data_IF_331986860601
#
_entry.id   IF_331986860601
#
_cell.length_a   1.000
_cell.length_b   1.000
_cell.length_c   1.000
_cell.angle_alpha   90.00
_cell.angle_beta   90.00
_cell.angle_gamma   90.00
#
_symmetry.space_group_name_H-M   'P 1'
#
loop_
_entity.id
_entity.type
_entity.pdbx_description
1 polymer ?
#
# COMPACT_ATOMS: atom_id res chain seq x y z
N UNK A 1 0.38 -15.03 16.14
CA UNK A 1 -0.26 -14.82 15.29
C UNK A 1 -1.42 -14.77 14.51
N UNK A 2 -2.70 -14.47 14.17
CA UNK A 2 -4.26 -14.45 14.38
C UNK A 2 -5.05 -15.92 14.07
N UNK A 3 -4.05 -16.67 13.55
CA UNK A 3 -4.37 -17.74 12.78
C UNK A 3 -4.00 -19.01 13.74
N UNK A 4 -4.97 -19.96 14.03
CA UNK A 4 -4.12 -21.13 14.76
C UNK A 4 -3.78 -22.61 13.98
N UNK A 5 -4.13 -22.39 12.70
CA UNK A 5 -3.88 -23.29 11.75
C UNK A 5 -3.82 -22.50 9.79
N UNK A 6 -2.93 -23.27 9.55
CA UNK A 6 -2.70 -23.11 7.76
C UNK A 6 -2.98 -24.54 7.19
N UNK A 7 -4.35 -24.41 6.48
CA UNK A 7 -4.46 -25.44 5.40
C UNK A 7 -3.87 -25.11 4.22
N UNK A 8 -3.12 -26.01 3.48
CA UNK A 8 -2.65 -26.04 1.90
C UNK A 8 -3.76 -26.92 1.62
N UNK A 9 -4.33 -26.51 0.15
CA UNK A 9 -5.28 -27.05 -0.78
C UNK A 9 -5.14 -27.04 -2.11
N UNK A 10 -5.30 -28.29 -2.45
CA UNK A 10 -4.99 -28.16 -4.12
C UNK A 10 -6.37 -28.52 -4.48
N UNK A 11 -6.92 -27.75 -5.35
CA UNK A 11 -8.05 -28.00 -6.08
C UNK A 11 -9.30 -28.58 -5.13
N UNK A 12 -9.16 -27.77 -4.19
CA UNK A 12 -9.75 -28.06 -3.11
C UNK A 12 -9.98 -28.99 -2.10
N UNK A 13 -8.90 -30.02 -2.70
CA UNK A 13 -8.36 -31.04 -1.42
C UNK A 13 -7.13 -30.68 -0.75
N UNK A 14 -7.61 -30.67 0.35
CA UNK A 14 -6.53 -30.65 1.33
C UNK A 14 -5.31 -31.52 1.50
N UNK A 15 -4.13 -30.81 1.13
CA UNK A 15 -3.19 -31.20 1.16
C UNK A 15 -2.11 -31.60 2.50
N UNK A 16 -1.82 -30.41 3.32
CA UNK A 16 -1.48 -30.32 4.63
C UNK A 16 -2.02 -29.39 5.41
N UNK A 17 -2.03 -29.84 6.49
CA UNK A 17 -2.25 -28.40 7.75
C UNK A 17 -0.91 -28.45 8.88
N UNK A 18 -0.64 -27.02 8.93
CA UNK A 18 -0.02 -26.86 10.19
C UNK A 18 -0.60 -25.95 11.27
N UNK A 19 -0.01 -26.24 12.42
CA UNK A 19 -0.43 -24.87 13.24
C UNK A 19 0.59 -24.11 13.19
N UNK A 20 0.06 -22.55 14.06
CA UNK A 20 0.90 -21.49 13.58
C UNK A 20 0.82 -21.21 15.07
N UNK A 21 2.47 -21.51 15.19
CA UNK A 21 3.17 -20.95 16.33
C UNK A 21 3.17 -19.51 16.38
N UNK A 22 3.17 -19.21 17.92
CA UNK A 22 2.81 -17.64 18.21
C UNK A 22 4.26 -17.00 17.70
N UNK A 23 5.45 -17.49 17.54
CA UNK A 23 6.27 -16.82 16.69
C UNK A 23 6.36 -16.99 15.39
N UNK A 24 6.08 -15.48 15.06
CA UNK A 24 5.99 -14.95 13.40
C UNK A 24 7.07 -15.69 12.51
N UNK A 25 8.02 -15.23 13.22
CA UNK A 25 9.48 -14.96 12.70
C UNK A 25 9.79 -16.47 11.72
N UNK A 26 9.12 -17.67 11.96
CA UNK A 26 10.08 -19.41 11.97
C UNK A 26 8.80 -20.15 11.34
N UNK A 27 7.62 -19.89 10.95
CA UNK A 27 6.64 -20.58 10.55
C UNK A 27 6.78 -21.32 8.89
N UNK A 28 7.85 -22.08 8.40
CA UNK A 28 8.05 -22.20 7.22
C UNK A 28 7.36 -23.67 7.07
N UNK A 29 6.17 -23.36 5.79
CA UNK A 29 5.82 -24.46 5.98
C UNK A 29 5.83 -25.53 4.18
N UNK A 30 5.91 -26.24 4.09
CA UNK A 30 6.79 -27.27 2.63
C UNK A 30 5.56 -28.15 2.90
N UNK A 31 5.17 -28.82 1.26
CA UNK A 31 3.97 -29.21 1.17
C UNK A 31 4.48 -30.15 -0.36
N UNK A 32 4.93 -31.90 -0.09
CA UNK A 32 4.80 -31.52 -1.52
C UNK A 32 3.51 -32.33 -2.47
N UNK A 33 3.44 -32.09 -3.30
CA UNK A 33 2.06 -32.03 -4.08
C UNK A 33 2.42 -33.81 -5.10
N UNK A 34 1.48 -34.87 -4.24
CA UNK A 34 1.94 -35.92 -4.73
C UNK A 34 1.61 -35.81 -6.64
N UNK A 35 2.17 -36.91 -7.08
CA UNK A 35 2.29 -37.37 -8.68
C UNK A 35 0.31 -37.64 -8.60
N UNK A 36 0.07 -36.92 -10.14
CA UNK A 36 -1.43 -37.61 -10.35
C UNK A 36 -2.63 -36.82 -9.04
N UNK A 37 -2.36 -36.16 -8.31
CA UNK A 37 -3.48 -35.08 -7.81
C UNK A 37 -3.30 -33.53 -8.68
N UNK A 38 -1.97 -33.00 -9.12
CA UNK A 38 -2.36 -32.10 -9.67
C UNK A 38 -2.99 -32.69 -11.34
N UNK A 39 -4.32 -32.26 -11.70
CA UNK A 39 -4.56 -32.56 -13.03
C UNK A 39 -5.29 -31.83 -13.73
N UNK A 40 -6.06 -30.77 -13.63
CA UNK A 40 -6.79 -29.72 -13.84
C UNK A 40 -5.92 -28.41 -15.71
N UNK A 41 -6.45 -28.32 -16.19
CA UNK A 41 -5.80 -27.55 -17.02
C UNK A 41 -4.74 -26.24 -16.64
N UNK A 42 -5.45 -25.76 -15.35
CA UNK A 42 -4.80 -25.12 -14.40
C UNK A 42 -5.46 -25.49 -12.80
N UNK A 43 -4.16 -25.93 -11.90
CA UNK A 43 -4.33 -26.48 -10.33
C UNK A 43 -4.69 -25.20 -9.66
N UNK A 44 -5.54 -24.94 -8.80
CA UNK A 44 -5.49 -23.99 -7.69
C UNK A 44 -5.32 -24.47 -6.41
N UNK A 45 -3.98 -23.67 -5.84
CA UNK A 45 -2.97 -23.74 -4.83
C UNK A 45 -3.98 -23.15 -3.95
N UNK A 46 -4.30 -23.44 -2.95
CA UNK A 46 -4.97 -22.47 -1.98
C UNK A 46 -4.70 -22.21 -0.45
N UNK A 47 -4.59 -21.26 -0.16
CA UNK A 47 -4.17 -21.09 1.39
C UNK A 47 -4.83 -20.68 2.57
N UNK A 48 -5.44 -21.78 3.24
CA UNK A 48 -6.81 -21.33 4.03
C UNK A 48 -6.33 -20.87 5.50
N UNK A 49 -6.51 -19.85 5.97
CA UNK A 49 -6.16 -19.57 7.79
C UNK A 49 -7.51 -19.72 8.89
N UNK A 50 -7.82 -20.98 9.30
CA UNK A 50 -8.33 -20.79 10.60
C UNK A 50 -7.73 -20.01 11.66
N UNK A 51 -8.89 -19.70 12.08
CA UNK A 51 -8.73 -18.81 14.31
C UNK A 51 -9.54 -17.94 13.82
N UNK A 52 -10.06 -16.60 14.56
CA UNK A 52 -10.35 -15.86 14.60
C UNK A 52 -9.68 -14.56 14.03
N UNK A 53 -10.26 -13.13 13.55
CA UNK A 53 -9.82 -12.71 12.86
C UNK A 53 -8.83 -11.73 13.84
N UNK A 54 -7.46 -11.50 13.61
CA UNK A 54 -7.65 -10.34 14.70
C UNK A 54 -7.56 -8.96 13.67
N UNK A 55 -7.80 -7.93 15.12
CA UNK A 55 -7.97 -6.26 14.36
C UNK A 55 -6.68 -5.87 14.02
N UNK A 56 -6.67 -5.09 13.30
CA UNK A 56 -5.30 -4.07 13.00
C UNK A 56 -4.75 -3.66 14.05
N UNK A 57 -5.07 -3.15 15.16
CA UNK A 57 -5.15 -2.60 16.29
C UNK A 57 -4.37 -2.86 16.72
N UNK A 58 -4.80 -3.80 16.61
CA UNK A 58 -4.26 -5.33 17.40
C UNK A 58 -3.02 -6.07 17.07
N UNK A 59 -2.45 -5.46 16.35
CA UNK A 59 -1.05 -6.00 15.54
C UNK A 59 0.12 -4.99 16.72
N UNK A 60 0.43 -5.57 17.77
CA UNK A 60 1.30 -4.81 18.50
C UNK A 60 3.04 -4.68 17.84
N UNK A 61 3.02 -5.58 16.98
CA UNK A 61 4.49 -5.01 16.60
C UNK A 61 4.14 -5.38 14.66
N UNK A 62 4.67 -4.94 14.04
CA UNK A 62 5.12 -5.19 12.72
C UNK A 62 6.83 -5.84 12.62
N UNK A 63 6.73 -7.13 12.21
CA UNK A 63 8.19 -7.65 12.18
C UNK A 63 9.06 -6.76 11.43
N UNK A 64 8.37 -5.77 10.83
CA UNK A 64 9.19 -5.03 9.55
C UNK A 64 9.80 -3.53 9.99
N UNK A 65 11.28 -3.47 10.04
CA UNK A 65 11.72 -2.40 10.60
C UNK A 65 11.68 -0.95 9.76
N UNK A 66 10.24 -0.98 8.98
CA UNK A 66 9.56 0.77 8.60
C UNK A 66 8.96 1.08 9.02
N UNK A 67 8.66 1.03 10.53
CA UNK A 67 8.53 1.66 11.20
C UNK A 67 9.27 3.04 12.52
N UNK A 68 9.66 3.31 10.97
CA UNK A 68 10.77 4.18 10.85
C UNK A 68 10.30 5.96 10.53
N UNK A 69 11.14 6.45 10.61
CA UNK A 69 10.00 8.24 10.57
C UNK A 69 9.85 7.89 9.07
N UNK A 70 8.92 8.54 8.63
CA UNK A 70 8.37 8.98 7.62
C UNK A 70 9.33 10.52 7.01
N UNK A 71 9.85 10.34 5.99
CA UNK A 71 10.66 11.78 5.34
C UNK A 71 11.56 12.20 6.42
N UNK A 72 12.18 11.84 7.27
CA UNK A 72 13.10 12.46 8.22
C UNK A 72 12.71 13.47 8.92
N UNK A 73 11.58 14.16 8.85
CA UNK A 73 10.96 15.23 9.32
C UNK A 73 10.88 14.97 10.89
N UNK A 74 11.01 13.64 11.72
CA UNK A 74 11.02 13.67 12.70
C UNK A 74 9.42 12.88 12.98
N UNK A 75 8.79 12.48 11.81
CA UNK A 75 7.10 12.53 11.67
C UNK A 75 7.11 10.41 11.68
N UNK A 76 6.17 10.30 12.93
CA UNK A 76 6.18 9.03 13.14
C UNK A 76 4.56 8.76 13.73
N UNK A 77 4.04 7.76 13.01
CA UNK A 77 2.97 7.06 12.84
C UNK A 77 2.89 6.51 14.54
N UNK A 78 1.44 6.41 15.59
CA UNK A 78 1.62 5.41 16.15
C UNK A 78 1.93 4.34 16.24
N UNK A 79 2.48 3.14 17.33
CA UNK A 79 2.41 1.69 17.08
C UNK A 79 1.50 1.31 17.25
N UNK A 80 1.19 0.68 15.58
CA UNK A 80 -0.13 -0.41 15.45
C UNK A 80 -1.35 0.87 14.63
N UNK A 81 -0.61 1.24 13.84
CA UNK A 81 -1.06 2.12 13.11
C UNK A 81 -0.52 1.46 11.62
N UNK A 82 -1.81 1.54 10.43
CA UNK A 82 -1.35 0.90 8.95
C UNK A 82 -1.72 1.72 8.11
N UNK A 83 -0.84 1.94 7.56
CA UNK A 83 -1.29 2.95 6.30
C UNK A 83 -0.05 2.11 5.03
N UNK A 84 -1.35 2.00 3.75
CA UNK A 84 -0.84 0.86 2.67
C UNK A 84 -0.89 2.15 1.45
N UNK A 85 -0.28 2.36 0.57
CA UNK A 85 -0.62 2.97 -0.75
C UNK A 85 -0.15 2.03 -1.59
N UNK A 86 -1.24 2.08 -3.14
CA UNK A 86 -1.50 0.72 -3.71
C UNK A 86 -1.94 1.89 -5.22
N UNK A 87 -0.84 1.86 -6.04
CA UNK A 87 -0.91 2.98 -7.00
C UNK A 87 -1.09 1.86 -8.47
N UNK A 88 -1.92 1.95 -9.78
CA UNK A 88 -2.13 1.27 -10.99
C UNK A 88 -2.19 1.92 -11.68
N UNK A 89 -1.69 2.11 -12.96
CA UNK A 89 -2.06 3.15 -14.15
C UNK A 89 -2.74 1.89 -15.03
N UNK A 90 -3.50 2.67 -16.02
CA UNK A 90 -4.56 2.16 -16.75
C UNK A 90 -4.70 0.32 -17.46
N UNK A 91 -3.38 0.27 -17.58
CA UNK A 91 -3.41 -1.59 -18.33
C UNK A 91 -2.22 -1.99 -17.20
N UNK A 92 -1.52 -1.68 -15.94
CA UNK A 92 -2.04 -2.21 -14.90
C UNK A 92 -2.37 -2.83 -13.80
N UNK A 93 -3.39 -2.10 -13.81
CA UNK A 93 -4.33 -2.66 -12.74
C UNK A 93 -5.81 -1.19 -12.45
N UNK A 94 -5.75 -0.45 -12.76
CA UNK A 94 -6.74 1.07 -13.19
C UNK A 94 -7.36 0.76 -11.97
N UNK A 95 -6.38 0.96 -10.69
CA UNK A 95 -6.51 1.58 -8.96
C UNK A 95 -5.92 2.47 -8.57
N UNK A 96 -6.41 3.31 -7.59
CA UNK A 96 -5.76 3.68 -6.08
C UNK A 96 -6.29 3.23 -5.16
N UNK A 97 -5.48 2.85 -4.05
CA UNK A 97 -6.23 2.39 -2.84
C UNK A 97 -5.27 3.13 -1.72
N UNK A 98 -6.06 3.95 -0.52
CA UNK A 98 -4.94 4.28 0.63
C UNK A 98 -5.99 3.80 1.58
N UNK A 99 -5.22 2.58 2.50
CA UNK A 99 -5.92 1.87 3.15
C UNK A 99 -5.17 2.64 4.54
N UNK A 100 -5.97 2.78 5.44
CA UNK A 100 -5.61 3.25 6.88
C UNK A 100 -6.28 2.69 7.57
N UNK A 101 -5.11 1.77 8.46
CA UNK A 101 -5.78 0.38 9.49
C UNK A 101 -7.01 -0.67 8.79
N UNK A 102 -6.73 -0.72 7.56
CA UNK A 102 -7.41 -1.26 6.50
C UNK A 102 -8.44 -1.19 6.02
N UNK A 103 -8.95 0.47 6.17
CA UNK A 103 -10.18 0.89 5.46
C UNK A 103 -9.74 2.01 4.55
N UNK A 104 -10.14 1.49 3.44
CA UNK A 104 -9.85 2.19 2.32
C UNK A 104 -10.51 3.89 2.51
N UNK A 105 -9.33 4.75 1.62
CA UNK A 105 -9.89 5.97 2.42
C UNK A 105 -9.63 6.91 0.74
N UNK A 106 -8.93 6.34 -0.23
CA UNK A 106 -8.95 6.54 -1.38
C UNK A 106 -10.02 6.79 -1.88
N UNK A 107 -10.42 8.34 -3.08
CA UNK A 107 -11.60 8.26 -4.08
C UNK A 107 -11.90 7.56 -4.58
N UNK A 108 -10.68 7.06 -5.65
CA UNK A 108 -10.70 5.62 -6.30
C UNK A 108 -11.23 6.51 -7.91
N UNK A 109 -10.66 7.58 -8.06
CA UNK A 109 -10.85 8.13 -9.75
C UNK A 109 -9.48 8.44 -10.44
N UNK A 110 -9.93 8.78 -11.56
CA UNK A 110 -8.40 9.06 -12.06
C UNK A 110 -7.82 10.27 -12.13
N UNK A 111 -6.73 10.12 -11.97
CA UNK A 111 -5.23 11.03 -11.61
C UNK A 111 -4.47 10.63 -9.74
N UNK A 112 -4.24 12.12 -9.22
CA UNK A 112 -3.92 12.11 -8.26
C UNK A 112 -4.79 11.64 -7.42
N UNK A 113 -4.85 10.65 -6.52
CA UNK A 113 -5.92 10.20 -5.52
C UNK A 113 -4.81 10.52 -4.02
N UNK A 114 -4.73 11.70 -3.12
CA UNK A 114 -4.27 12.39 -2.12
C UNK A 114 -5.28 12.36 -0.95
N UNK A 115 -4.49 12.03 -0.10
CA UNK A 115 -5.14 11.75 1.54
C UNK A 115 -4.21 12.69 2.77
N UNK A 116 -4.50 13.38 3.23
CA UNK A 116 -4.02 14.05 4.58
C UNK A 116 -3.85 13.82 5.60
N UNK A 117 -2.88 13.25 6.34
CA UNK A 117 -3.78 12.69 7.48
C UNK A 117 -2.57 13.44 8.71
N UNK A 118 -3.12 13.79 10.07
CA UNK A 118 -2.47 13.92 11.28
C UNK A 118 -1.36 12.83 11.77
N UNK A 119 -0.85 13.21 12.46
CA UNK A 119 0.62 12.26 13.49
C UNK A 119 0.16 11.25 13.93
N UNK A 120 -1.34 11.11 14.39
CA UNK A 120 -2.20 10.04 14.61
C UNK A 120 -2.26 9.12 13.91
N UNK A 121 -2.98 9.25 12.50
CA UNK A 121 -3.08 8.36 11.33
C UNK A 121 -4.34 8.83 11.24
N UNK A 122 -5.21 10.06 11.49
CA UNK A 122 -6.59 10.46 11.36
C UNK A 122 -6.81 11.13 10.33
N UNK A 123 -7.20 10.67 9.25
CA UNK A 123 -7.66 11.58 7.78
C UNK A 123 -8.40 12.57 8.12
N UNK A 124 -7.71 13.56 7.66
CA UNK A 124 -7.68 15.12 7.66
C UNK A 124 -8.64 15.85 6.43
N UNK A 125 -8.54 14.69 5.11
CA UNK A 125 -9.04 15.32 4.09
C UNK A 125 -8.70 14.14 2.82
N UNK A 126 -9.69 13.61 1.81
CA UNK A 126 -9.48 13.00 1.02
C UNK A 126 -9.72 13.21 -0.62
N UNK A 127 -9.06 13.47 -1.58
CA UNK A 127 -9.12 14.11 -2.62
C UNK A 127 -8.80 13.83 -3.99
N UNK A 128 -9.03 13.81 -4.84
CA UNK A 128 -8.62 13.87 -6.30
C UNK A 128 -8.32 15.05 -7.39
N UNK A 129 -7.16 14.73 -7.88
CA UNK A 129 -6.59 15.64 -8.84
C UNK A 129 -6.25 15.25 -10.47
N UNK A 130 -7.28 15.20 -11.04
CA UNK A 130 -7.57 14.96 -12.53
C UNK A 130 -6.34 15.45 -13.17
N UNK A 131 -4.97 15.45 -13.48
CA UNK A 131 -3.22 15.85 -13.87
C UNK A 131 -3.79 15.54 -15.61
N UNK A 132 -4.78 14.64 -15.48
CA UNK A 132 -4.56 13.69 -16.87
C UNK A 132 -5.58 14.87 -17.89
N UNK A 133 -6.44 15.45 -17.48
CA UNK A 133 -7.81 16.10 -18.15
C UNK A 133 -7.45 17.59 -18.29
N UNK A 134 -6.87 17.94 -17.03
CA UNK A 134 -6.46 19.45 -17.21
C UNK A 134 -5.31 19.88 -16.00
N UNK A 135 -4.72 21.09 -16.92
CA UNK A 135 -3.30 22.02 -15.84
C UNK A 135 -3.82 22.25 -14.53
N UNK A 136 -4.94 23.13 -14.66
CA UNK A 136 -5.72 23.56 -13.78
C UNK A 136 -5.55 22.61 -12.44
N UNK A 137 -5.56 21.66 -12.79
CA UNK A 137 -5.58 20.22 -11.22
C UNK A 137 -4.20 20.29 -11.04
N UNK A 138 -2.91 21.05 -11.57
CA UNK A 138 -1.99 21.40 -11.15
C UNK A 138 -1.61 22.07 -9.97
N UNK A 139 -1.91 23.39 -10.20
CA UNK A 139 -2.38 24.19 -9.49
C UNK A 139 -3.23 24.07 -8.13
N UNK A 140 -4.28 23.26 -8.04
CA UNK A 140 -4.83 22.86 -7.11
C UNK A 140 -4.40 21.99 -6.64
N UNK A 141 -4.00 20.89 -6.54
CA UNK A 141 -2.97 19.70 -6.47
C UNK A 141 -1.76 21.17 -5.58
N UNK A 142 -0.92 21.69 -6.33
CA UNK A 142 -0.16 22.67 -5.32
C UNK A 142 -1.12 23.23 -3.86
N UNK A 143 -1.88 23.99 -4.19
CA UNK A 143 -2.64 24.57 -3.82
C UNK A 143 -3.48 24.04 -2.23
N UNK A 144 -3.64 22.61 -2.44
CA UNK A 144 -3.95 21.66 -1.60
C UNK A 144 -2.86 20.84 -0.68
N UNK A 145 -1.51 21.40 -0.90
CA UNK A 145 -0.73 20.36 -0.12
C UNK A 145 -0.27 21.34 0.69
N UNK A 146 -0.29 23.27 -0.01
CA UNK A 146 0.86 24.08 0.51
C UNK A 146 -0.40 24.32 2.25
N UNK A 147 -1.69 24.22 1.84
CA UNK A 147 -2.69 25.04 3.19
C UNK A 147 -2.52 23.86 4.64
N UNK A 148 -1.97 22.35 4.32
CA UNK A 148 -1.54 21.68 5.61
C UNK A 148 -0.60 22.13 6.16
N UNK A 149 0.09 22.08 7.47
CA UNK A 149 1.01 22.27 8.49
C UNK A 149 1.94 21.30 8.30
N UNK A 150 3.42 21.82 8.69
CA UNK A 150 4.84 20.83 8.38
C UNK A 150 4.44 20.08 9.63
N UNK A 151 4.46 18.68 8.80
CA UNK A 151 4.28 17.18 9.67
C UNK A 151 3.01 16.60 9.38
N UNK A 152 1.85 17.45 8.56
CA UNK A 152 0.88 16.82 8.25
C UNK A 152 1.47 15.33 7.06
N UNK A 153 1.12 14.35 7.43
CA UNK A 153 1.41 13.48 5.94
C UNK A 153 0.61 13.14 4.87
N UNK A 154 0.98 13.23 3.79
CA UNK A 154 0.38 13.15 2.84
C UNK A 154 0.94 11.92 1.82
N UNK A 155 -0.67 10.73 2.02
CA UNK A 155 -0.29 9.51 0.94
C UNK A 155 -1.05 9.85 -0.38
N UNK A 156 -0.69 9.27 -1.41
CA UNK A 156 -1.01 9.42 -2.29
C UNK A 156 -0.58 8.47 -3.37
N UNK A 157 -1.70 7.82 -4.47
CA UNK A 157 -1.41 7.01 -5.31
C UNK A 157 -2.69 6.99 -6.66
N UNK A 158 -2.07 6.88 -7.94
CA UNK A 158 -2.39 7.44 -9.06
C UNK A 158 -2.98 6.26 -9.46
N UNK A 159 -4.40 6.67 -10.27
CA UNK A 159 -5.11 5.57 -10.95
C UNK A 159 -5.30 6.24 -12.57
N UNK A 160 -5.38 5.41 -13.78
CA UNK A 160 -5.42 5.40 -14.77
C UNK A 160 -4.24 6.19 -15.54
N UNK A 161 -3.89 7.52 -15.14
CA UNK A 161 -3.32 8.26 -16.21
C UNK A 161 -3.06 9.74 -14.83
N UNK A 162 -1.83 10.51 -14.87
CA UNK A 162 -2.04 11.51 -13.84
C UNK A 162 -0.87 12.68 -14.36
N UNK A 163 -0.11 12.13 -15.66
CA UNK A 163 1.27 12.69 -16.39
C UNK A 163 0.73 13.63 -17.55
N UNK A 164 -0.36 13.85 -18.04
CA UNK A 164 -0.54 14.07 -19.46
C UNK A 164 -0.61 15.96 -19.08
N UNK A 165 -1.37 16.46 -18.69
CA UNK A 165 -1.71 17.79 -17.74
C UNK A 165 -0.76 18.40 -16.69
N UNK A 166 0.03 17.25 -16.39
CA UNK A 166 1.28 17.26 -14.69
C UNK A 166 1.63 18.55 -15.33
N UNK A 167 1.60 19.99 -14.32
CA UNK A 167 2.38 20.96 -13.85
C UNK A 167 3.67 20.67 -13.32
N UNK A 168 4.69 21.78 -13.56
CA UNK A 168 6.08 21.23 -12.60
C UNK A 168 5.23 21.84 -11.17
N UNK A 169 4.41 23.00 -10.81
CA UNK A 169 3.82 23.13 -9.56
C UNK A 169 3.22 22.12 -9.19
N UNK A 170 2.78 21.36 -9.25
CA UNK A 170 2.61 20.03 -8.64
C UNK A 170 3.92 19.13 -8.11
N UNK A 171 4.50 18.85 -9.16
CA UNK A 171 6.10 18.11 -8.96
C UNK A 171 6.59 18.85 -7.71
N UNK A 172 6.74 19.95 -8.22
CA UNK A 172 7.30 20.84 -6.33
C UNK A 172 6.40 20.96 -5.08
N UNK A 173 5.04 20.55 -5.46
CA UNK A 173 4.53 20.55 -4.30
C UNK A 173 4.62 19.24 -3.01
N UNK A 174 4.26 18.00 -4.53
CA UNK A 174 4.79 16.26 -3.67
C UNK A 174 6.39 16.91 -3.44
N UNK A 175 7.25 17.27 -4.07
CA UNK A 175 8.61 17.47 -3.54
C UNK A 175 8.68 17.67 -2.35
N UNK A 176 7.88 19.21 -1.66
CA UNK A 176 7.93 19.82 -0.76
C UNK A 176 7.06 18.62 0.35
N UNK A 177 6.74 17.56 -0.34
CA UNK A 177 6.29 16.36 1.16
C UNK A 177 7.44 15.62 1.04
N UNK A 178 8.24 15.75 0.64
CA UNK A 178 9.39 14.78 0.53
C UNK A 178 9.18 13.67 -0.57
N UNK A 179 8.31 13.70 -1.27
CA UNK A 179 8.24 12.90 -2.75
C UNK A 179 8.74 12.82 -3.56
N UNK A 180 9.09 11.24 -4.09
CA UNK A 180 10.43 11.42 -4.99
C UNK A 180 9.61 11.10 -6.48
N UNK A 181 10.18 11.63 -7.21
CA UNK A 181 9.38 11.18 -8.47
C UNK A 181 9.06 12.10 -9.27
N UNK A 182 8.83 12.16 -10.70
CA UNK A 182 8.23 13.29 -11.35
C UNK A 182 7.32 12.57 -12.67
N UNK A 183 5.98 12.57 -12.70
CA UNK A 183 5.35 11.65 -13.64
C UNK A 183 5.14 12.82 -15.15
N UNK A 184 5.76 13.85 -15.57
CA UNK A 184 5.85 14.22 -16.89
C UNK A 184 5.93 13.64 -17.81
N UNK A 185 5.73 13.13 -18.74
CA UNK A 185 6.34 12.03 -19.64
C UNK A 185 6.38 10.63 -19.77
N UNK A 186 5.67 10.72 -18.59
CA UNK A 186 5.63 8.98 -18.22
C UNK A 186 4.07 8.73 -17.76
N UNK A 187 3.54 8.52 -18.94
CA UNK A 187 1.73 8.26 -19.03
C UNK A 187 1.53 6.73 -18.91
N UNK A 188 0.41 6.75 -17.89
CA UNK A 188 -0.27 5.49 -17.31
C UNK A 188 1.34 5.20 -16.06
N UNK A 189 2.09 5.49 -15.58
CA UNK A 189 3.00 5.00 -14.82
C UNK A 189 2.17 4.90 -13.17
N UNK A 190 2.17 3.58 -12.42
CA UNK A 190 2.13 4.07 -11.62
C UNK A 190 2.87 4.71 -10.41
N UNK A 191 2.22 5.32 -9.54
CA UNK A 191 2.95 6.02 -8.25
C UNK A 191 2.26 5.59 -7.34
N UNK A 192 3.01 5.59 -6.42
CA UNK A 192 2.82 4.89 -4.94
C UNK A 192 3.41 5.80 -4.00
N UNK A 193 3.35 6.58 -3.22
CA UNK A 193 4.13 7.47 -1.57
C UNK A 193 3.26 7.61 -0.55
N UNK A 194 4.14 8.14 0.69
CA UNK A 194 3.78 8.16 1.89
C UNK A 194 4.80 9.64 2.35
N UNK A 195 4.76 10.77 2.31
CA UNK A 195 5.57 11.88 2.27
C UNK A 195 4.69 12.32 3.92
N UNK A 196 5.35 14.01 3.92
CA UNK A 196 4.81 14.79 5.48
C UNK A 196 5.43 16.11 4.83
N UNK A 197 4.47 16.38 4.71
CA UNK A 197 4.81 18.45 4.52
C UNK A 197 6.37 19.02 5.26
N UNK A 198 6.94 19.52 4.41
CA UNK A 198 7.83 20.14 4.77
C UNK A 198 9.26 19.38 5.17
N UNK A 199 9.21 18.05 4.90
CA UNK A 199 10.63 16.99 4.97
C UNK A 199 11.02 17.26 3.40
N UNK A 200 12.53 16.85 3.21
CA UNK A 200 13.35 17.22 2.72
C UNK A 200 13.19 16.11 1.21
N UNK A 201 13.27 16.72 -0.09
CA UNK A 201 12.59 15.82 -1.39
C UNK A 201 13.35 14.64 -1.19
N UNK A 202 12.75 13.40 -1.41
CA UNK A 202 13.10 11.66 -1.80
C UNK A 202 13.30 11.18 -0.29
N UNK A 203 12.99 12.17 0.82
CA UNK A 203 12.98 11.31 2.20
C UNK A 203 11.94 10.76 2.59
N UNK A 204 10.66 10.84 1.78
CA UNK A 204 9.55 9.88 1.85
C UNK A 204 9.96 8.90 1.05
N UNK A 205 8.76 7.95 1.45
CA UNK A 205 8.80 6.45 0.92
C UNK A 205 7.51 6.62 -0.11
N UNK A 206 7.96 6.00 -1.55
CA UNK A 206 7.60 5.74 -2.92
C UNK A 206 7.80 4.64 -3.51
N UNK A 207 7.11 4.20 -4.34
CA UNK A 207 7.41 3.35 -5.69
C UNK A 207 7.07 4.16 -6.79
N UNK A 208 7.50 4.20 -7.96
CA UNK A 208 7.28 4.46 -8.96
C UNK A 208 7.60 3.33 -10.16
N UNK A 209 6.52 2.95 -11.25
CA UNK A 209 6.16 1.83 -11.61
C UNK A 209 5.77 1.72 -13.13
N UNK A 210 6.21 1.08 -13.93
CA UNK A 210 5.79 1.43 -15.69
C UNK A 210 4.60 0.17 -15.42
N UNK A 211 4.83 -1.04 -15.58
CA UNK A 211 4.69 -2.67 -15.71
C UNK A 211 4.10 -3.05 -14.53
N UNK A 212 4.06 -2.42 -13.62
CA UNK A 212 3.33 -3.20 -12.39
C UNK A 212 2.75 -1.92 -11.17
N UNK A 213 1.75 -2.82 -10.88
CA UNK A 213 1.29 -1.63 -9.49
C UNK A 213 2.33 -0.95 -8.40
N UNK A 214 2.67 -0.07 -8.11
CA UNK A 214 3.58 0.34 -7.12
C UNK A 214 2.69 0.51 -5.96
N UNK A 215 3.53 0.21 -5.20
CA UNK A 215 3.25 0.00 -3.35
C UNK A 215 4.28 0.73 -2.60
N UNK A 216 3.80 1.41 -1.77
CA UNK A 216 4.58 1.71 -0.25
C UNK A 216 3.73 1.45 1.22
N UNK A 217 4.61 1.36 2.00
CA UNK A 217 3.31 1.40 3.22
C UNK A 217 4.46 1.76 4.75
N UNK A 218 3.23 2.26 5.93
CA UNK A 218 4.22 2.28 6.95
C UNK A 218 3.47 1.65 7.97
N UNK A 219 4.00 -0.01 8.67
CA UNK A 219 3.43 -0.74 9.79
C UNK A 219 2.86 -1.72 9.01
N UNK A 220 2.27 -2.81 9.39
CA UNK A 220 1.64 -3.95 8.89
C UNK A 220 1.07 -3.02 7.37
N UNK A 221 1.24 -4.53 6.39
CA UNK A 221 0.77 -4.04 4.94
C UNK A 221 -0.03 -4.53 4.93
N UNK A 222 -1.55 -4.20 5.30
CA UNK A 222 -2.61 -5.00 5.46
C UNK A 222 -3.83 -3.69 4.63
N UNK A 223 -4.98 -4.85 4.04
CA UNK A 223 -6.01 -3.99 3.44
C UNK A 223 -7.36 -3.90 3.82
N UNK A 224 -7.54 -4.70 4.92
CA UNK A 224 -8.44 -5.07 6.01
C UNK A 224 -8.36 -5.06 6.86
N UNK A 225 -9.92 -4.43 7.75
CA UNK A 225 -9.71 -3.89 9.18
C UNK A 225 -9.51 -5.03 10.17
N UNK A 226 -9.13 -6.42 9.70
CA UNK A 226 -9.14 -6.98 10.97
C UNK A 226 -8.43 -8.74 9.56
N UNK A 227 -6.81 -9.58 10.32
CA UNK A 227 -6.67 -10.89 9.14
C UNK A 227 -6.65 -11.50 9.83
N UNK A 228 -6.59 -12.39 9.33
CA UNK A 228 -6.28 -14.39 9.50
C UNK A 228 -5.06 -14.17 9.80
N UNK A 229 -3.62 -14.07 9.18
CA UNK A 229 -2.65 -13.92 8.73
C UNK A 229 -1.59 -13.26 7.79
N UNK A 230 -0.70 -13.66 7.81
CA UNK A 230 0.39 -12.92 6.60
C UNK A 230 0.93 -13.66 5.78
N UNK A 231 1.04 -14.10 4.78
CA UNK A 231 1.65 -14.98 3.71
C UNK A 231 3.25 -13.83 3.53
N UNK A 232 4.40 -14.28 4.18
CA UNK A 232 5.83 -13.77 3.25
C UNK A 232 6.10 -13.74 2.14
N UNK A 233 6.82 -14.99 1.90
CA UNK A 233 7.30 -15.21 0.31
C UNK A 233 6.48 -16.74 -0.03
N UNK A 234 6.09 -17.72 -1.47
CA UNK A 234 6.03 -18.66 -2.16
C UNK A 234 6.70 -18.98 -2.50
N UNK A 235 7.70 -20.33 -2.24
CA UNK A 235 8.54 -20.72 -3.46
C UNK A 235 8.09 -21.91 -3.93
N UNK A 236 7.70 -21.89 -4.75
CA UNK A 236 7.51 -23.25 -6.13
C UNK A 236 8.45 -23.46 -6.62
N UNK A 237 9.01 -25.16 -6.43
CA UNK A 237 10.76 -25.78 -6.48
C UNK A 237 9.63 -26.52 -7.50
#
# INVERSE_FOLDING_TARGET
APATTVEVRLNRRLLASTVVEADPSAALLSVEIPPGVAGALVDRLELHFEGPLTPVAGLLTSPDPQNGEIGGAGVRLPAGTSLVVQSAGKDVGDFAHIWVNGQDVAVGQRGYNLVALDKDGTVLDSVVFDTHASPASSAALAAWVAQWPVGTLIAGAVMDEASYALQAEAVAALASAGVAGDLRGKFRWSHAFIGAVGAPMGSGRGDLQLLQPATTYVGAPVDGAAVSGGVGWVLIK
#
